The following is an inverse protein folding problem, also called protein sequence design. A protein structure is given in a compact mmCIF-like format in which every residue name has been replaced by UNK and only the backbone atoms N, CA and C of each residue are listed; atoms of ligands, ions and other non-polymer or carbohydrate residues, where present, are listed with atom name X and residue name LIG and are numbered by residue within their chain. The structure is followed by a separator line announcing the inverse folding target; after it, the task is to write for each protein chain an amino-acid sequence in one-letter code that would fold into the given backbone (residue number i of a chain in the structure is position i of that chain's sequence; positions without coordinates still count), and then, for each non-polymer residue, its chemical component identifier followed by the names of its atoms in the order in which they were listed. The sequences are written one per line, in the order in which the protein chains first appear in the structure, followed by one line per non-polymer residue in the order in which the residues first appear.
data_IF_621315851610
#
_entry.id   IF_621315851610
#
_cell.length_a   1.000
_cell.length_b   1.000
_cell.length_c   1.000
_cell.angle_alpha   90.00
_cell.angle_beta   90.00
_cell.angle_gamma   90.00
#
_symmetry.space_group_name_H-M   'P 1'
#
loop_
_entity.id
_entity.type
_entity.pdbx_description
1 polymer ?
#
# COMPACT_ATOMS: atom_id res chain seq x y z
N UNK A 1 8.27 6.25 11.84
CA UNK A 1 8.54 4.62 11.81
C UNK A 1 8.82 3.94 10.77
N UNK A 2 7.92 4.24 9.58
CA UNK A 2 8.07 4.12 8.22
C UNK A 2 9.52 4.47 7.35
N UNK A 3 10.21 5.23 8.07
CA UNK A 3 11.54 5.76 7.38
C UNK A 3 12.53 4.63 8.37
N UNK A 4 12.43 4.25 8.60
CA UNK A 4 13.50 2.76 9.34
C UNK A 4 13.26 1.83 8.35
N UNK A 5 12.38 1.49 7.61
CA UNK A 5 12.08 0.43 6.46
C UNK A 5 13.47 0.66 5.63
N UNK A 6 13.98 -0.21 5.01
CA UNK A 6 14.56 -0.77 3.77
C UNK A 6 14.63 -1.23 2.93
N UNK A 7 14.30 -1.00 1.61
CA UNK A 7 14.15 0.54 1.54
C UNK A 7 13.07 1.40 1.64
N UNK A 8 12.81 2.26 1.77
CA UNK A 8 12.05 3.09 2.72
C UNK A 8 11.05 2.89 1.45
N UNK A 9 9.68 2.86 1.54
CA UNK A 9 8.26 2.93 1.25
C UNK A 9 8.02 4.17 0.15
N UNK A 10 7.83 3.77 -1.51
CA UNK A 10 7.17 5.24 -1.80
C UNK A 10 5.93 4.98 -2.69
N UNK A 11 5.85 5.68 -3.56
CA UNK A 11 4.49 5.59 -4.48
C UNK A 11 4.83 4.89 -5.91
N UNK A 12 6.58 4.32 -6.29
CA UNK A 12 6.39 3.71 -7.42
C UNK A 12 5.95 2.39 -7.19
N UNK A 13 5.88 2.07 -8.15
CA UNK A 13 5.87 0.34 -8.43
C UNK A 13 5.94 -0.47 -7.38
N UNK A 14 5.26 -1.31 -6.98
CA UNK A 14 5.94 -2.56 -6.04
C UNK A 14 7.31 -3.72 -6.66
N UNK A 15 8.63 -3.54 -6.38
CA UNK A 15 9.50 -4.32 -6.97
C UNK A 15 9.86 -5.04 -5.92
N UNK A 16 10.01 -6.55 -6.11
CA UNK A 16 10.46 -7.64 -5.08
C UNK A 16 11.53 -8.67 -5.76
N UNK A 17 12.59 -9.20 -4.92
CA UNK A 17 13.27 -9.80 -5.71
C UNK A 17 13.82 -11.24 -4.34
N UNK A 18 14.33 -11.90 -4.72
CA UNK A 18 14.45 -13.24 -4.05
C UNK A 18 14.63 -12.56 -1.89
N UNK A 19 15.61 -11.48 -2.41
CA UNK A 19 15.86 -10.87 -0.68
C UNK A 19 14.86 -9.76 -0.57
N UNK A 20 13.52 -9.90 -0.90
CA UNK A 20 12.48 -9.03 -0.22
C UNK A 20 12.20 -8.20 -1.57
N UNK A 21 11.60 -6.74 -0.87
CA UNK A 21 11.28 -5.56 -1.85
C UNK A 21 12.02 -4.75 -1.85
N UNK A 22 12.65 -4.19 -3.52
CA UNK A 22 13.54 -3.28 -3.62
C UNK A 22 12.90 -2.04 -4.15
N UNK A 23 11.76 -1.86 -4.42
CA UNK A 23 11.41 -0.58 -4.69
C UNK A 23 9.71 -0.32 -4.05
N UNK A 24 9.21 0.73 -4.12
CA UNK A 24 7.69 1.01 -3.69
C UNK A 24 7.23 0.51 -2.53
N UNK A 25 5.71 0.27 -2.54
CA UNK A 25 5.08 -0.43 -0.81
C UNK A 25 4.22 0.65 -0.56
N UNK A 26 3.75 1.72 -0.57
CA UNK A 26 2.66 2.46 -0.78
C UNK A 26 1.65 1.81 -1.49
N UNK A 27 1.89 1.11 -3.04
CA UNK A 27 0.74 0.56 -3.40
C UNK A 27 1.30 -0.85 -3.60
N UNK A 28 0.55 -1.45 -3.71
CA UNK A 28 0.51 -3.09 -3.72
C UNK A 28 0.78 -3.71 -5.58
N UNK A 29 1.08 -5.04 -5.36
CA UNK A 29 1.73 -5.65 -6.84
C UNK A 29 0.83 -5.03 -7.56
N UNK A 30 -0.10 -4.93 -7.87
CA UNK A 30 -1.51 -4.31 -8.94
C UNK A 30 -0.68 -2.78 -9.18
N UNK A 31 -0.28 -2.06 -8.59
CA UNK A 31 0.00 -0.34 -8.49
C UNK A 31 -1.06 0.44 -8.21
N UNK A 32 -2.35 -0.24 -8.06
CA UNK A 32 -3.33 0.19 -7.75
C UNK A 32 -4.52 0.33 -6.75
N UNK A 33 -4.35 -0.65 -5.75
CA UNK A 33 -4.48 -0.88 -4.27
C UNK A 33 -3.10 -0.62 -3.32
N UNK A 34 -3.47 0.40 -2.29
CA UNK A 34 -2.55 0.39 -1.27
C UNK A 34 -2.08 -0.53 -0.97
N UNK A 35 -0.94 -0.73 0.03
CA UNK A 35 -0.29 -2.25 0.75
C UNK A 35 -0.89 -1.45 2.35
N UNK A 36 -1.14 -2.79 3.24
CA UNK A 36 -1.53 -2.36 4.63
C UNK A 36 -0.88 -1.16 5.23
N UNK A 37 0.65 -0.96 4.73
CA UNK A 37 1.01 0.38 5.19
C UNK A 37 0.53 1.65 4.61
N UNK A 38 0.18 1.49 3.35
CA UNK A 38 -0.49 2.86 2.11
C UNK A 38 -2.21 3.14 3.18
N UNK A 39 -2.39 1.95 3.36
CA UNK A 39 -4.14 2.02 4.02
C UNK A 39 -3.88 2.79 5.47
N UNK A 40 -3.02 2.32 5.98
CA UNK A 40 -2.52 3.25 7.56
C UNK A 40 -2.26 4.59 7.32
N UNK A 41 -1.22 5.11 5.84
CA UNK A 41 -0.78 6.45 5.89
C UNK A 41 -2.67 7.23 5.46
N UNK A 42 -3.10 6.61 5.04
CA UNK A 42 -4.53 7.02 4.69
C UNK A 42 -5.93 7.29 5.49
N UNK A 43 -5.39 6.22 6.46
CA UNK A 43 -6.44 5.97 7.60
C UNK A 43 -6.00 7.13 8.68
N UNK A 44 -4.93 7.44 8.79
CA UNK A 44 -4.00 8.32 9.85
C UNK A 44 -4.54 10.00 9.01
N UNK A 45 -4.45 10.08 8.04
CA UNK A 45 -5.23 11.38 7.15
C UNK A 45 -6.51 11.70 7.50
N UNK A 46 -7.28 10.61 7.27
CA UNK A 46 -8.42 10.78 7.11
C UNK A 46 -9.45 11.13 8.82
N UNK A 47 -8.21 10.23 9.65
CA UNK A 47 -8.79 10.74 11.30
C UNK A 47 -8.26 12.06 11.48
N UNK A 48 -7.05 12.53 11.08
CA UNK A 48 -6.67 13.81 11.54
C UNK A 48 -8.24 14.80 10.69
N UNK A 49 -8.61 15.25 9.48
CA UNK A 49 -9.65 15.61 9.10
C UNK A 49 -10.96 15.18 9.95
N UNK A 50 -11.49 13.80 10.26
CA UNK A 50 -12.55 13.78 10.85
C UNK A 50 -12.16 14.38 12.82
N UNK A 51 -11.17 14.34 13.38
CA UNK A 51 -10.98 15.05 14.74
C UNK A 51 -11.42 16.76 14.51
N UNK A 52 -10.52 17.31 13.22
CA UNK A 52 -10.99 18.52 13.05
C UNK A 52 -12.05 19.17 12.43
N UNK A 53 -12.94 18.31 11.99
CA UNK A 53 -14.71 18.35 11.70
C UNK A 53 -15.13 18.08 13.16
N UNK A 54 -14.51 17.33 14.39
CA UNK A 54 -15.59 17.46 15.40
C UNK A 54 -16.05 15.88 16.00
N UNK A 55 -15.75 15.07 14.81
CA UNK A 55 -15.95 13.43 14.51
C UNK A 55 -15.23 12.99 16.56
N UNK A 56 -16.48 12.06 17.09
CA UNK A 56 -16.11 11.63 17.96
C UNK A 56 -15.44 10.50 17.59
N UNK A 57 -14.25 9.91 18.12
CA UNK A 57 -14.00 8.78 17.90
C UNK A 57 -14.14 7.94 19.38
N UNK A 58 -14.30 6.52 19.17
CA UNK A 58 -14.69 5.69 20.33
C UNK A 58 -13.30 4.88 20.21
N UNK A 59 -13.85 4.01 21.92
CA UNK A 59 -12.47 2.77 22.35
C UNK A 59 -13.36 1.73 22.06
N UNK A 60 -13.04 0.62 22.36
CA UNK A 60 -13.65 -0.79 22.36
C UNK A 60 -14.84 -1.28 23.03
N UNK A 61 -14.56 -0.55 24.31
CA UNK A 61 -15.19 -0.75 25.59
C UNK A 61 -16.75 0.46 25.35
N UNK A 62 -16.62 1.49 24.21
CA UNK A 62 -17.54 2.24 24.04
C UNK A 62 -17.80 3.60 24.37
N UNK A 63 -16.10 3.67 25.35
CA UNK A 63 -15.84 5.04 25.86
C UNK A 63 -15.44 6.27 24.87
N UNK A 64 -15.71 7.47 25.14
CA UNK A 64 -15.07 8.26 24.22
C UNK A 64 -13.36 8.34 23.72
N UNK A 65 -12.30 8.23 22.97
CA UNK A 65 -10.95 8.71 22.61
C UNK A 65 -10.51 10.19 23.17
N UNK A 66 -10.02 10.65 23.82
CA UNK A 66 -9.30 11.65 24.21
C UNK A 66 -8.27 12.15 23.32
N UNK A 67 -8.36 13.52 22.98
CA UNK A 67 -7.02 13.89 22.47
C UNK A 67 -6.98 13.34 20.85
N UNK A 68 -5.65 13.27 20.70
CA UNK A 68 -5.06 12.97 19.00
C UNK A 68 -5.26 11.43 19.12
N UNK A 69 -6.18 11.03 17.83
CA UNK A 69 -5.97 9.15 17.58
C UNK A 69 -5.11 9.44 16.52
N UNK A 70 -3.92 8.27 17.06
CA UNK A 70 -3.01 7.83 16.09
C UNK A 70 -3.44 6.31 15.78
N UNK A 71 -2.54 6.13 14.85
CA UNK A 71 -2.53 4.60 14.17
C UNK A 71 -1.95 4.25 14.50
N UNK A 72 -0.88 2.81 14.93
CA UNK A 72 -0.22 2.57 15.61
C UNK A 72 1.00 2.28 14.05
N UNK A 73 1.75 2.41 13.58
CA UNK A 73 2.32 2.16 12.74
C UNK A 73 3.29 0.68 12.68
N UNK A 74 3.91 0.71 14.37
CA UNK A 74 4.77 -0.39 14.19
C UNK A 74 3.98 -1.72 14.32
N UNK A 75 2.55 -2.00 15.01
CA UNK A 75 1.88 -3.13 14.29
C UNK A 75 1.57 -3.00 12.82
N UNK A 76 0.63 -2.43 12.13
CA UNK A 76 1.08 -2.05 10.96
C UNK A 76 2.06 -2.59 10.10
N UNK A 77 3.21 -2.39 10.53
CA UNK A 77 4.38 -3.09 9.67
C UNK A 77 4.55 -4.11 9.92
N UNK A 78 4.44 -4.81 10.97
CA UNK A 78 4.64 -6.52 11.36
C UNK A 78 3.28 -6.75 10.83
N UNK A 79 2.56 -6.58 10.32
CA UNK A 79 1.02 -6.94 9.81
C UNK A 79 0.95 -7.21 8.52
N UNK A 80 1.95 -6.38 7.79
CA UNK A 80 1.94 -6.21 6.56
C UNK A 80 2.73 -7.19 5.81
N UNK A 81 2.41 -8.08 5.68
CA UNK A 81 2.77 -9.23 5.12
C UNK A 81 3.61 -9.11 3.27
N UNK A 82 3.23 -8.34 2.88
CA UNK A 82 3.62 -8.06 1.54
C UNK A 82 4.65 -7.59 1.48
N UNK A 83 4.77 -6.27 2.30
CA UNK A 83 5.89 -6.01 2.51
C UNK A 83 7.03 -6.98 3.13
N UNK A 84 6.83 -7.20 4.43
CA UNK A 84 7.82 -7.90 5.25
C UNK A 84 8.10 -9.57 4.55
N UNK A 85 7.43 -10.27 3.66
CA UNK A 85 7.18 -11.52 3.32
C UNK A 85 6.68 -11.54 2.22
N UNK A 86 7.03 -10.90 0.82
CA UNK A 86 6.45 -11.11 -0.62
C UNK A 86 6.55 -12.17 -1.56
N UNK A 87 5.28 -12.52 -1.49
CA UNK A 87 5.52 -14.04 -1.79
C UNK A 87 6.65 -14.53 -3.53
N UNK A 88 7.06 -15.04 -3.34
CA UNK A 88 8.49 -15.40 -4.19
C UNK A 88 7.64 -15.88 -6.02
N UNK A 89 6.84 -16.05 -6.15
CA UNK A 89 5.70 -16.83 -7.19
C UNK A 89 5.17 -15.58 -8.05
N UNK A 90 4.38 -14.70 -7.51
CA UNK A 90 3.64 -13.69 -8.08
C UNK A 90 4.50 -12.45 -8.42
N UNK A 91 5.45 -12.02 -7.62
CA UNK A 91 6.34 -11.21 -8.41
C UNK A 91 6.79 -11.67 -10.17
N UNK A 92 7.48 -12.68 -9.92
CA UNK A 92 7.58 -12.91 -11.09
C UNK A 92 6.99 -12.65 -12.33
N UNK A 93 5.58 -13.18 -11.90
CA UNK A 93 4.83 -13.30 -13.07
C UNK A 93 4.12 -11.88 -13.55
N UNK A 94 3.90 -10.95 -12.41
CA UNK A 94 3.65 -9.81 -12.37
C UNK A 94 4.25 -8.97 -13.46
N UNK A 95 5.65 -9.37 -12.76
CA UNK A 95 6.96 -8.38 -14.09
C UNK A 95 7.25 -9.12 -15.07
N UNK A 96 6.35 -10.23 -15.80
CA UNK A 96 6.12 -10.91 -17.08
C UNK A 96 4.87 -10.33 -17.81
N UNK A 97 4.16 -10.05 -16.40
CA UNK A 97 2.93 -9.14 -17.53
C UNK A 97 2.92 -7.90 -17.79
N UNK A 98 3.63 -6.94 -16.95
CA UNK A 98 3.90 -5.77 -17.01
C UNK A 98 4.82 -5.25 -18.13
N UNK A 99 5.76 -6.33 -17.88
CA UNK A 99 6.46 -6.28 -19.53
C UNK A 99 6.47 -6.56 -20.91
N UNK A 100 5.16 -7.20 -21.05
CA UNK A 100 4.11 -7.92 -21.98
C UNK A 100 3.44 -6.57 -22.03
N UNK A 101 3.02 -5.82 -21.52
CA UNK A 101 2.35 -4.69 -21.85
C UNK A 101 2.75 -3.52 -22.28
N UNK A 102 3.82 -3.12 -21.10
CA UNK A 102 4.92 -2.30 -21.82
C UNK A 102 5.30 -2.31 -23.22
N UNK A 103 6.02 -3.45 -23.87
CA UNK A 103 6.57 -3.82 -24.79
C UNK A 103 5.54 -3.92 -26.15
N UNK A 104 4.63 -4.39 -26.00
CA UNK A 104 3.52 -4.70 -26.49
C UNK A 104 2.34 -4.07 -27.18
N UNK A 105 2.11 -2.74 -26.03
CA UNK A 105 0.72 -2.18 -25.90
C UNK A 105 -0.12 -2.99 -26.69
N UNK A 106 -0.62 -3.46 -25.62
CA UNK A 106 -1.52 -4.94 -25.79
C UNK A 106 -3.11 -4.26 -25.52
N UNK A 107 -3.24 -3.41 -24.38
CA UNK A 107 -4.27 -2.38 -23.81
C UNK A 107 -4.60 -1.33 -24.81
N UNK A 108 -3.90 -0.61 -25.17
CA UNK A 108 -3.95 0.27 -26.41
C UNK A 108 -4.76 -0.37 -27.41
N UNK A 109 -3.83 -1.35 -28.16
CA UNK A 109 -4.65 -2.44 -29.55
C UNK A 109 -5.96 -2.97 -29.01
N UNK A 110 -6.44 -3.08 -27.77
CA UNK A 110 -7.49 -3.99 -27.74
C UNK A 110 -8.56 -2.69 -27.20
N UNK A 111 -8.74 -1.64 -27.03
CA UNK A 111 -9.07 -0.31 -26.77
C UNK A 111 -10.00 0.46 -27.75
N UNK A 112 -8.77 0.50 -28.89
CA UNK A 112 -9.11 0.67 -30.66
C UNK A 112 -10.06 -0.40 -31.50
N UNK A 113 -10.09 -1.44 -30.83
CA UNK A 113 -10.77 -2.47 -31.74
C UNK A 113 -12.40 -2.85 -31.01
N UNK A 114 -12.56 -1.60 -30.35
CA UNK A 114 -13.95 -1.46 -29.92
C UNK A 114 -14.94 0.13 -29.70
N UNK A 115 -14.18 0.22 -31.14
CA UNK A 115 -14.26 1.30 -31.92
C UNK A 115 -14.37 1.43 -33.70
#
# INVERSE_FOLDING_TARGET
ELQALSPVPDARFFIANERGRIQGGLFSLDGIHPTTIGYGILAQELINVMQLAGVQFYQSDGTPRTGSVQIDFQRLIADDTLISKPPRVIASVLERIGWLDTNFNLFNTLLRSSY
#
